data_IF_426895958855
#
_entry.id   IF_426895958855
#
_cell.length_a   1.000
_cell.length_b   1.000
_cell.length_c   1.000
_cell.angle_alpha   90.00
_cell.angle_beta   90.00
_cell.angle_gamma   90.00
#
_symmetry.space_group_name_H-M   'P 1'
#
loop_
_entity.id
_entity.type
_entity.pdbx_description
1 polymer ?
#
# COMPACT_ATOMS: atom_id res chain seq x y z
N UNK A 1 1.38 12.47 -19.81
CA UNK A 1 1.23 12.07 -18.33
C UNK A 1 2.59 11.17 -18.40
N UNK A 2 3.90 11.72 -17.35
CA UNK A 2 4.64 11.00 -17.68
C UNK A 2 4.71 9.88 -15.71
N UNK A 3 4.96 8.67 -16.51
CA UNK A 3 4.95 7.42 -16.10
C UNK A 3 6.40 6.90 -16.05
N UNK A 4 6.67 6.71 -15.08
CA UNK A 4 8.05 6.77 -14.66
C UNK A 4 8.27 5.55 -13.38
N UNK A 5 9.14 4.69 -12.98
CA UNK A 5 9.81 3.66 -12.36
C UNK A 5 10.52 4.75 -11.08
N UNK A 6 10.14 4.56 -9.91
CA UNK A 6 10.84 5.30 -8.93
C UNK A 6 11.65 4.28 -8.06
N UNK A 7 12.69 4.43 -6.81
CA UNK A 7 13.31 3.73 -6.32
C UNK A 7 12.52 3.68 -5.19
N UNK A 8 12.45 2.94 -3.93
CA UNK A 8 12.00 2.78 -2.90
C UNK A 8 12.39 4.35 -1.77
N UNK A 9 13.16 4.94 -1.92
CA UNK A 9 13.33 6.49 -1.45
C UNK A 9 12.33 7.36 -1.74
N UNK A 10 12.20 7.05 -3.25
CA UNK A 10 11.23 8.41 -4.22
C UNK A 10 9.89 7.73 -3.33
N UNK A 11 9.52 6.43 -3.26
CA UNK A 11 8.66 5.97 -2.76
C UNK A 11 8.09 6.61 -1.44
N UNK A 12 9.60 6.49 -0.27
CA UNK A 12 9.06 6.83 0.68
C UNK A 12 8.71 8.70 1.04
N UNK A 13 9.55 9.31 0.01
CA UNK A 13 9.46 10.55 0.32
C UNK A 13 7.85 10.88 -0.77
N UNK A 14 7.22 10.49 -1.41
CA UNK A 14 5.72 10.17 -1.98
C UNK A 14 5.07 9.84 -0.76
N UNK A 15 4.96 8.77 -0.01
CA UNK A 15 4.12 8.56 0.79
C UNK A 15 4.18 9.33 1.93
N UNK A 16 5.52 10.40 1.92
CA UNK A 16 5.59 11.73 3.23
C UNK A 16 4.71 12.40 2.98
N UNK A 17 4.84 12.91 1.35
CA UNK A 17 3.96 14.08 1.16
C UNK A 17 2.38 13.75 1.37
N UNK A 18 1.80 12.52 1.52
CA UNK A 18 0.59 12.12 1.75
C UNK A 18 -0.13 12.13 3.31
N UNK A 19 0.97 12.03 4.26
CA UNK A 19 1.08 12.19 5.78
C UNK A 19 -0.28 13.30 6.04
N UNK A 20 -1.17 12.88 6.74
CA UNK A 20 -2.28 13.41 7.08
C UNK A 20 -3.47 13.41 6.12
N UNK A 21 -3.35 12.72 5.12
CA UNK A 21 -3.98 12.50 3.85
C UNK A 21 -4.96 11.36 3.80
N UNK A 22 -6.05 11.40 3.17
CA UNK A 22 -7.07 10.15 3.01
C UNK A 22 -6.24 9.49 1.64
N UNK A 23 -6.11 8.04 1.75
CA UNK A 23 -5.61 7.17 0.99
C UNK A 23 -6.55 6.37 0.27
N UNK A 24 -6.79 6.02 -0.67
CA UNK A 24 -7.15 4.75 -1.25
C UNK A 24 -6.19 3.92 -2.07
N UNK A 25 -6.37 2.61 -1.22
CA UNK A 25 -5.38 1.70 -1.95
C UNK A 25 -6.31 0.26 -2.40
N UNK A 26 -5.91 0.02 -3.08
CA UNK A 26 -6.33 -1.22 -3.83
C UNK A 26 -5.41 -2.23 -4.56
N UNK A 27 -5.71 -3.25 -3.87
CA UNK A 27 -5.11 -4.48 -3.76
C UNK A 27 -5.26 -5.51 -4.81
N UNK A 28 -5.10 -6.05 -5.78
CA UNK A 28 -5.40 -6.91 -7.05
C UNK A 28 -4.69 -8.03 -7.14
N UNK A 29 -4.83 -9.16 -6.43
CA UNK A 29 -3.97 -10.64 -6.80
C UNK A 29 -5.04 -11.07 -8.06
N UNK A 30 -4.73 -12.47 -7.99
CA UNK A 30 -4.78 -13.22 -9.56
C UNK A 30 -6.64 -13.41 -9.66
N UNK A 31 -6.90 -13.84 -8.34
CA UNK A 31 -8.82 -13.87 -8.18
C UNK A 31 -9.24 -13.17 -7.05
N UNK A 32 -8.86 -11.61 -6.92
CA UNK A 32 -9.17 -11.13 -5.73
C UNK A 32 -8.69 -9.56 -5.74
N UNK A 33 -9.72 -9.21 -5.20
CA UNK A 33 -9.79 -7.54 -5.39
C UNK A 33 -10.17 -6.88 -4.11
N UNK A 34 -8.91 -6.11 -3.21
CA UNK A 34 -9.43 -5.80 -1.93
C UNK A 34 -9.56 -4.19 -2.44
N UNK A 35 -10.04 -3.01 -1.83
CA UNK A 35 -10.56 -1.50 -1.51
C UNK A 35 -10.04 -1.33 0.10
N UNK A 36 -9.48 -0.29 0.27
CA UNK A 36 -8.57 0.40 1.73
C UNK A 36 -9.02 1.68 1.61
N UNK A 37 -9.71 2.29 2.39
CA UNK A 37 -9.58 3.60 2.78
C UNK A 37 -8.95 3.79 3.75
N UNK A 38 -8.44 4.49 3.91
CA UNK A 38 -7.76 4.97 5.48
C UNK A 38 -7.00 6.28 5.64
N UNK A 39 -7.15 7.28 6.58
CA UNK A 39 -6.46 7.89 6.92
C UNK A 39 -4.83 8.00 7.57
N UNK A 40 -4.25 7.92 6.46
CA UNK A 40 -2.74 8.03 6.63
C UNK A 40 -1.77 9.12 7.69
N UNK A 41 -2.03 8.37 8.87
CA UNK A 41 -0.62 9.09 10.19
C UNK A 41 0.65 9.50 9.62
N UNK A 42 1.06 7.96 9.39
CA UNK A 42 2.76 7.87 9.24
C UNK A 42 2.63 6.66 8.55
N UNK A 43 4.47 6.53 7.97
CA UNK A 43 4.72 5.40 7.49
C UNK A 43 5.96 4.78 8.04
N UNK A 44 5.75 3.61 8.20
CA UNK A 44 7.17 2.64 9.05
C UNK A 44 7.67 1.55 8.10
N UNK A 45 8.73 1.02 8.14
CA UNK A 45 9.31 -0.26 7.47
C UNK A 45 9.51 -1.27 8.80
N UNK A 46 9.13 -2.49 8.27
CA UNK A 46 9.57 -3.49 9.45
C UNK A 46 10.37 -4.35 8.63
N UNK A 47 11.02 -5.35 9.18
CA UNK A 47 11.96 -6.16 8.62
C UNK A 47 11.07 -7.77 9.37
N UNK A 48 10.41 -8.23 8.28
CA UNK A 48 9.64 -9.51 8.09
C UNK A 48 10.69 -10.60 8.99
N UNK A 49 10.32 -10.73 10.41
CA UNK A 49 10.84 -11.87 10.92
C UNK A 49 10.27 -13.22 10.87
N UNK A 50 10.63 -13.96 9.59
CA UNK A 50 10.48 -15.30 9.41
C UNK A 50 8.73 -15.48 9.26
N UNK A 51 8.24 -16.16 8.30
CA UNK A 51 7.15 -16.99 8.71
C UNK A 51 7.20 -18.27 7.85
N UNK A 52 7.08 -18.90 8.29
CA UNK A 52 6.69 -20.49 8.30
C UNK A 52 6.75 -21.83 6.78
N UNK A 53 6.47 -20.66 5.96
CA UNK A 53 6.27 -21.43 3.99
C UNK A 53 7.10 -20.20 3.37
N UNK A 54 8.74 -20.87 3.22
CA UNK A 54 9.49 -20.70 2.09
C UNK A 54 9.32 -19.35 1.08
N UNK A 55 8.73 -18.26 1.73
CA UNK A 55 7.77 -17.06 1.40
C UNK A 55 8.53 -16.01 1.80
N UNK A 56 9.63 -15.66 2.09
CA UNK A 56 10.43 -14.35 2.78
C UNK A 56 10.47 -12.85 2.24
N UNK A 57 9.49 -11.96 2.16
CA UNK A 57 9.49 -10.71 1.95
C UNK A 57 10.55 -10.34 2.86
N UNK A 58 11.28 -9.41 2.71
CA UNK A 58 12.62 -9.41 3.60
C UNK A 58 12.15 -8.49 4.36
N UNK A 59 11.39 -7.25 3.65
CA UNK A 59 10.78 -5.96 4.37
C UNK A 59 9.75 -5.82 4.04
N UNK A 60 8.70 -4.95 4.27
CA UNK A 60 7.43 -4.51 4.94
C UNK A 60 7.11 -3.00 4.92
N UNK A 61 6.89 -2.23 4.07
CA UNK A 61 5.85 -1.08 4.05
C UNK A 61 4.67 -1.15 4.82
N UNK A 62 4.70 0.17 5.95
CA UNK A 62 3.16 -0.37 6.82
C UNK A 62 2.79 1.31 6.79
N UNK A 63 1.80 1.52 6.46
CA UNK A 63 0.93 2.41 6.21
C UNK A 63 0.08 2.75 7.38
N UNK A 64 -0.08 3.13 8.43
CA UNK A 64 -0.36 3.69 9.66
C UNK A 64 -1.24 4.18 9.88
N UNK A 65 -2.49 4.10 10.44
CA UNK A 65 -3.53 4.97 10.37
C UNK A 65 -4.86 4.23 10.37
N UNK A 66 -6.32 5.22 11.17
CA UNK A 66 -7.35 4.38 10.98
C UNK A 66 -8.05 4.16 9.37
N UNK A 67 -8.36 3.18 9.29
CA UNK A 67 -9.01 3.16 7.97
C UNK A 67 -10.71 1.52 7.50
N UNK A 68 -10.92 1.68 6.70
CA UNK A 68 -11.75 0.65 6.43
C UNK A 68 -11.64 -0.49 5.22
N UNK A 69 -11.48 -1.47 5.13
CA UNK A 69 -11.57 -2.12 3.97
C UNK A 69 -12.98 -3.07 3.82
N UNK A 70 -13.33 -2.82 2.17
CA UNK A 70 -14.22 -3.57 1.72
C UNK A 70 -14.52 -4.87 1.62
N UNK A 71 -15.04 -5.69 2.31
CA UNK A 71 -14.93 -7.31 2.86
C UNK A 71 -16.08 -8.00 1.81
N UNK A 72 -17.26 -7.26 1.32
CA UNK A 72 -17.97 -7.65 0.72
C UNK A 72 -18.68 -6.32 -0.42
N UNK A 73 -19.11 -6.50 -1.45
CA UNK A 73 -19.64 -4.82 -2.17
C UNK A 73 -20.87 -4.35 -1.28
N UNK A 74 -19.83 -3.04 -0.90
CA UNK A 74 -20.98 -1.97 -0.30
C UNK A 74 -21.04 -2.36 1.12
N UNK A 75 -20.19 -3.00 1.45
CA UNK A 75 -19.77 -3.66 2.65
C UNK A 75 -18.57 -3.51 3.44
N UNK A 76 -18.02 -2.39 3.94
CA UNK A 76 -16.64 -1.84 5.20
C UNK A 76 -16.90 -1.92 6.45
N UNK A 77 -16.04 -2.64 6.53
CA UNK A 77 -15.26 -2.83 7.91
C UNK A 77 -14.08 -2.02 8.47
N UNK A 78 -14.07 -1.63 9.63
CA UNK A 78 -12.72 -1.25 10.37
C UNK A 78 -11.40 -1.73 9.48
N UNK A 79 -10.62 -1.67 9.60
CA UNK A 79 -8.97 -2.36 9.50
C UNK A 79 -8.44 -2.72 10.65
N UNK A 80 -8.58 -3.76 10.80
CA UNK A 80 -8.44 -4.94 12.42
C UNK A 80 -6.94 -4.47 12.99
N UNK A 81 -5.94 -3.53 12.53
CA UNK A 81 -4.80 -3.35 12.88
C UNK A 81 -5.28 -1.67 11.99
N UNK A 82 -5.44 -0.52 12.70
CA UNK A 82 -3.99 0.52 12.38
C UNK A 82 -3.33 1.12 11.25
N UNK A 83 -3.25 0.36 10.53
CA UNK A 83 -1.93 -0.36 9.77
C UNK A 83 -2.56 -1.32 8.49
N UNK A 84 -1.68 -0.72 7.34
CA UNK A 84 -1.87 -1.25 5.99
C UNK A 84 -0.61 -1.91 6.01
N UNK A 85 -0.18 -3.03 5.90
CA UNK A 85 1.08 -3.84 5.04
C UNK A 85 1.39 -4.24 3.69
N UNK A 86 2.08 -4.01 3.32
CA UNK A 86 2.75 -3.93 1.97
C UNK A 86 4.02 -4.43 1.58
N UNK A 87 3.71 -6.20 1.50
CA UNK A 87 5.18 -6.74 1.40
C UNK A 87 6.16 -6.20 0.45
N UNK A 88 7.42 -6.27 0.95
CA UNK A 88 8.31 -5.49 0.07
C UNK A 88 9.42 -6.02 -0.50
N UNK A 89 9.53 -6.82 -1.66
CA UNK A 89 10.13 -7.83 -1.97
C UNK A 89 11.34 -7.12 -2.69
N UNK A 90 12.79 -8.09 -3.15
CA UNK A 90 14.07 -7.57 -4.09
C UNK A 90 13.01 -7.18 -5.59
N UNK A 91 12.49 -8.01 -5.55
CA UNK A 91 11.80 -8.24 -6.90
C UNK A 91 10.80 -6.72 -7.19
N UNK A 92 10.47 -6.37 -6.30
CA UNK A 92 9.47 -5.30 -6.35
C UNK A 92 9.55 -4.05 -7.38
N UNK A 93 8.55 -3.81 -8.05
CA UNK A 93 8.49 -2.82 -8.86
C UNK A 93 7.73 -1.24 -8.41
N UNK A 94 8.80 -0.21 -8.06
CA UNK A 94 7.50 0.97 -7.79
C UNK A 94 7.54 2.06 -9.20
N UNK A 95 5.95 2.21 -9.44
CA UNK A 95 5.85 3.03 -10.61
C UNK A 95 4.79 4.32 -10.09
N UNK A 96 5.32 5.53 -10.94
CA UNK A 96 4.04 6.97 -10.74
C UNK A 96 3.47 7.10 -11.68
N UNK A 97 2.34 6.97 -12.27
CA UNK A 97 2.25 7.84 -12.91
C UNK A 97 1.44 9.18 -13.14
N UNK A 98 1.57 9.86 -12.41
CA UNK A 98 1.69 11.58 -11.97
C UNK A 98 0.23 11.73 -10.98
N UNK A 99 -0.41 10.76 -10.59
CA UNK A 99 -1.59 10.38 -9.68
C UNK A 99 -1.48 9.39 -8.64
N UNK A 100 -1.20 8.48 -9.10
CA UNK A 100 -1.09 6.91 -8.41
C UNK A 100 0.37 6.73 -8.93
N UNK A 101 0.71 6.12 -7.16
CA UNK A 101 1.41 5.37 -6.63
C UNK A 101 1.41 3.77 -6.86
N UNK A 102 2.10 2.99 -7.91
CA UNK A 102 1.73 1.65 -7.99
C UNK A 102 2.89 0.63 -7.49
N UNK A 103 2.93 0.05 -6.96
CA UNK A 103 3.62 -1.17 -6.33
C UNK A 103 3.32 -2.77 -6.18
N UNK A 104 4.02 -3.51 -7.34
CA UNK A 104 3.98 -4.45 -8.09
C UNK A 104 4.90 -5.70 -7.54
N UNK A 105 4.30 -6.43 -6.56
CA UNK A 105 4.99 -7.40 -5.77
C UNK A 105 4.86 -8.91 -6.47
N UNK A 106 5.15 -10.08 -5.68
CA UNK A 106 5.22 -11.55 -6.78
C UNK A 106 3.63 -12.17 -6.12
N UNK A 107 2.96 -11.17 -5.06
CA UNK A 107 1.79 -11.67 -4.45
C UNK A 107 0.57 -10.78 -5.25
N UNK A 108 0.79 -9.27 -5.71
CA UNK A 108 -0.60 -8.72 -6.00
C UNK A 108 0.40 -7.30 -6.85
N UNK A 109 -0.97 -6.65 -7.18
CA UNK A 109 -0.22 -5.09 -6.92
C UNK A 109 -1.00 -4.44 -6.93
N UNK A 110 -0.58 -3.16 -5.69
CA UNK A 110 -1.01 -2.58 -4.79
C UNK A 110 -0.88 -0.94 -5.56
N UNK A 111 -2.11 -0.19 -5.60
CA UNK A 111 -2.22 0.76 -6.56
C UNK A 111 -3.06 2.35 -5.30
N UNK A 112 -2.22 2.98 -4.79
CA UNK A 112 -2.23 3.93 -3.86
C UNK A 112 -2.50 5.47 -4.64
N UNK A 113 -3.63 5.69 -4.18
CA UNK A 113 -4.31 7.07 -4.55
C UNK A 113 -4.28 7.82 -3.53
N UNK A 114 -3.81 9.40 -3.07
CA UNK A 114 -4.50 10.25 -2.18
C UNK A 114 -5.47 10.89 -2.87
N UNK A 115 -6.51 10.41 -2.03
CA UNK A 115 -7.88 11.45 -2.03
C UNK A 115 -7.55 12.81 -1.99
N UNK A 116 -8.33 13.91 -3.13
CA UNK A 116 -8.66 14.90 -2.32
C UNK A 116 -9.47 15.32 -1.18
N UNK A 117 -8.95 16.47 -0.43
CA UNK A 117 -9.40 16.89 0.73
C UNK A 117 -11.27 16.94 0.20
N UNK A 118 -11.98 17.06 0.89
CA UNK A 118 -13.59 17.25 1.00
C UNK A 118 -13.68 18.90 0.75
#
# INVERSE_FOLDING_TARGET
MVHRFLTIEEVHDKLREWNGRKLKIMKHELDDFDETLMDLSAISYSKATKRIDDYEPMYALNLNGSGVIETTPEHYEPLPSEQYEIPLEESALYEFDGTRLIISTSRGVYTIECLPEP
#
